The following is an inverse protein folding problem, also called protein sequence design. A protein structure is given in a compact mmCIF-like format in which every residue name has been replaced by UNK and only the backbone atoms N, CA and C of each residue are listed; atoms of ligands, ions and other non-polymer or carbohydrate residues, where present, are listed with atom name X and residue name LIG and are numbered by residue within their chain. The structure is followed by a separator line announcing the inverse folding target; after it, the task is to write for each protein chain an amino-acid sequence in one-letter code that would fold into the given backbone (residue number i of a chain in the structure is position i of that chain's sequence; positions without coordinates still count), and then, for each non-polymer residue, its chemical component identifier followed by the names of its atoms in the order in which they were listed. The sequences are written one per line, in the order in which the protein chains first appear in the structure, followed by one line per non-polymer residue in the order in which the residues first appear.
data_IF_809404686774
#
_entry.id   IF_809404686774
#
_cell.length_a   1.000
_cell.length_b   1.000
_cell.length_c   1.000
_cell.angle_alpha   90.00
_cell.angle_beta   90.00
_cell.angle_gamma   90.00
#
_symmetry.space_group_name_H-M   'P 1'
#
loop_
_entity.id
_entity.type
_entity.pdbx_description
1 polymer ?
#
# COMPACT_ATOMS: atom_id res chain seq x y z
N UNK A 1 5.59 8.49 -12.46
CA UNK A 1 5.30 9.20 -11.32
C UNK A 1 6.15 10.58 -12.06
N UNK A 2 6.61 10.22 -13.63
CA UNK A 2 7.03 11.42 -13.92
C UNK A 2 5.79 12.43 -14.80
N UNK A 3 4.69 11.98 -14.78
CA UNK A 3 3.28 12.78 -15.53
C UNK A 3 2.83 13.42 -13.94
N UNK A 4 3.41 12.56 -12.87
CA UNK A 4 2.11 13.31 -11.51
C UNK A 4 2.93 14.74 -11.42
N UNK A 5 4.52 14.25 -10.89
CA UNK A 5 5.55 15.55 -10.92
C UNK A 5 5.11 16.96 -12.26
N UNK A 6 5.05 16.45 -13.16
CA UNK A 6 4.60 17.40 -14.42
C UNK A 6 3.35 17.94 -14.29
N UNK A 7 2.75 17.40 -14.15
CA UNK A 7 0.84 18.07 -13.85
C UNK A 7 1.14 18.87 -12.82
N UNK A 8 1.65 18.17 -11.69
CA UNK A 8 1.99 19.08 -10.42
C UNK A 8 2.48 20.32 -10.34
N UNK A 9 3.78 20.60 -11.19
CA UNK A 9 4.36 22.02 -11.41
C UNK A 9 3.68 22.93 -12.57
N UNK A 10 2.94 22.00 -13.52
CA UNK A 10 2.32 23.03 -14.27
C UNK A 10 0.96 23.73 -13.84
N UNK A 11 0.53 22.63 -12.73
CA UNK A 11 -0.64 23.16 -11.79
C UNK A 11 -0.24 24.35 -10.61
N UNK A 12 0.75 24.64 -10.25
CA UNK A 12 1.28 25.20 -9.30
C UNK A 12 2.53 26.15 -10.07
N UNK A 13 2.54 26.99 -11.76
CA UNK A 13 3.14 27.55 -12.32
C UNK A 13 2.86 29.30 -11.47
N UNK A 14 3.31 29.68 -11.18
CA UNK A 14 3.32 30.91 -10.62
C UNK A 14 3.65 30.83 -9.27
N UNK A 15 3.61 29.92 -8.21
CA UNK A 15 3.91 30.22 -6.94
C UNK A 15 4.92 30.14 -6.19
N UNK A 16 5.53 30.81 -5.27
CA UNK A 16 6.78 30.99 -4.91
C UNK A 16 7.52 29.87 -4.66
N UNK A 17 8.91 29.78 -4.75
CA UNK A 17 9.64 28.23 -4.76
C UNK A 17 9.07 27.41 -3.41
N UNK A 18 9.08 28.24 -2.30
CA UNK A 18 8.74 27.54 -0.52
C UNK A 18 7.25 27.33 -0.07
N UNK A 19 6.63 27.57 -1.42
CA UNK A 19 5.22 26.56 -1.31
C UNK A 19 5.34 25.51 -2.32
N UNK A 20 5.98 24.98 -2.62
CA UNK A 20 6.71 23.89 -3.86
C UNK A 20 6.93 22.39 -3.11
N UNK A 21 5.96 21.60 -3.07
CA UNK A 21 6.77 20.64 -2.87
C UNK A 21 8.31 19.82 -3.42
N UNK A 22 8.63 19.36 -2.73
CA UNK A 22 10.03 18.56 -3.80
C UNK A 22 9.41 17.22 -4.70
N UNK A 23 10.20 16.80 -5.75
CA UNK A 23 9.47 16.30 -7.14
C UNK A 23 10.07 14.80 -6.73
N UNK A 24 8.74 14.12 -6.46
CA UNK A 24 9.32 12.37 -6.20
C UNK A 24 9.62 11.79 -6.72
N UNK A 25 9.18 12.03 -8.42
CA UNK A 25 9.86 11.50 -9.40
C UNK A 25 11.51 11.67 -9.76
N UNK A 26 12.05 13.03 -9.49
CA UNK A 26 13.27 13.13 -9.20
C UNK A 26 13.99 12.43 -8.59
N UNK A 27 13.58 12.81 -7.33
CA UNK A 27 14.34 12.04 -6.20
C UNK A 27 14.61 10.28 -6.45
N UNK A 28 12.89 9.73 -6.77
CA UNK A 28 13.07 8.33 -6.70
C UNK A 28 13.82 7.75 -8.06
N UNK A 29 14.10 8.83 -8.95
CA UNK A 29 15.17 8.45 -10.01
C UNK A 29 16.59 8.19 -9.54
N UNK A 30 16.96 8.76 -8.56
CA UNK A 30 18.47 9.01 -7.93
C UNK A 30 18.73 7.89 -7.29
N UNK A 31 17.78 7.21 -5.89
CA UNK A 31 17.53 5.62 -5.84
C UNK A 31 17.39 4.50 -6.89
N UNK A 32 17.71 4.91 -8.01
CA UNK A 32 17.92 3.58 -8.61
C UNK A 32 19.03 3.28 -9.20
N UNK A 33 19.61 4.25 -9.69
CA UNK A 33 21.22 4.08 -9.76
C UNK A 33 22.18 3.50 -8.83
N UNK A 34 21.82 3.80 -7.73
CA UNK A 34 22.77 2.48 -6.68
C UNK A 34 22.33 1.36 -6.48
N UNK A 35 21.28 0.95 -6.78
CA UNK A 35 20.55 -0.49 -6.47
C UNK A 35 20.85 -1.48 -7.74
N UNK A 36 21.31 -1.14 -8.73
CA UNK A 36 21.42 -1.70 -9.99
C UNK A 36 22.53 -2.90 -10.08
N UNK A 37 22.81 -3.54 -8.95
CA UNK A 37 23.54 -4.88 -8.99
C UNK A 37 22.60 -5.58 -9.70
N UNK A 38 22.71 -6.42 -10.21
CA UNK A 38 21.73 -8.02 -10.35
C UNK A 38 22.40 -9.00 -9.82
N UNK A 39 21.67 -9.02 -8.59
CA UNK A 39 22.23 -10.09 -7.75
C UNK A 39 21.73 -11.60 -9.18
N UNK A 40 22.42 -12.72 -9.22
CA UNK A 40 22.14 -13.88 -10.33
C UNK A 40 21.57 -14.86 -9.63
N UNK A 41 20.62 -14.35 -9.73
CA UNK A 41 19.27 -15.80 -8.34
C UNK A 41 19.17 -16.83 -9.70
N UNK A 42 19.89 -17.97 -9.47
CA UNK A 42 19.64 -18.79 -10.18
C UNK A 42 17.93 -19.09 -10.39
N UNK A 43 17.45 -19.18 -11.83
CA UNK A 43 16.04 -19.32 -12.34
C UNK A 43 15.53 -20.82 -11.54
N UNK A 44 15.96 -21.59 -11.42
CA UNK A 44 15.99 -22.77 -10.82
C UNK A 44 15.28 -22.58 -8.63
N UNK A 45 16.25 -21.40 -8.42
CA UNK A 45 15.88 -21.02 -6.88
C UNK A 45 15.07 -20.03 -7.23
N UNK A 46 14.48 -18.86 -8.04
CA UNK A 46 13.77 -18.56 -8.43
C UNK A 46 12.14 -18.95 -8.33
N UNK A 47 12.19 -20.10 -9.31
CA UNK A 47 11.46 -20.89 -9.34
C UNK A 47 10.50 -21.15 -8.01
N UNK A 48 11.53 -22.23 -7.53
CA UNK A 48 11.53 -23.07 -6.15
C UNK A 48 10.56 -22.07 -5.19
N UNK A 49 10.90 -20.83 -4.86
CA UNK A 49 10.65 -19.78 -4.37
C UNK A 49 9.40 -19.70 -4.38
N UNK A 50 8.94 -19.46 -6.15
CA UNK A 50 7.56 -18.76 -6.26
C UNK A 50 6.58 -20.43 -5.74
N UNK A 51 6.95 -21.08 -6.62
CA UNK A 51 6.27 -22.55 -6.14
C UNK A 51 5.69 -22.66 -4.64
N UNK A 52 6.73 -22.70 -3.66
CA UNK A 52 6.85 -22.86 -2.34
C UNK A 52 5.73 -21.29 -1.85
N UNK A 53 5.73 -20.34 -2.08
CA UNK A 53 4.79 -19.57 -1.48
C UNK A 53 3.22 -19.74 -2.13
N UNK A 54 3.51 -19.49 -3.38
CA UNK A 54 1.93 -20.05 -4.07
C UNK A 54 1.43 -21.30 -3.18
N UNK A 55 2.34 -22.34 -2.96
CA UNK A 55 1.73 -23.83 -2.58
C UNK A 55 1.26 -23.81 -1.05
N UNK A 56 2.10 -23.01 -0.21
CA UNK A 56 1.54 -22.59 0.64
C UNK A 56 0.68 -22.09 1.13
N UNK A 57 -0.15 -20.70 0.45
CA UNK A 57 -1.00 -19.93 0.26
C UNK A 57 -2.34 -21.39 -0.03
N UNK A 58 -2.08 -22.17 -1.13
CA UNK A 58 -3.26 -22.85 -1.77
C UNK A 58 -3.54 -23.88 -0.75
N UNK A 59 -2.36 -24.70 -0.31
CA UNK A 59 -2.77 -25.78 1.24
C UNK A 59 -3.32 -25.15 2.36
N UNK A 60 -3.17 -23.63 2.75
CA UNK A 60 -4.11 -23.23 3.56
C UNK A 60 -5.25 -22.80 3.57
N UNK A 61 -5.89 -22.56 2.46
CA UNK A 61 -6.74 -22.51 1.35
C UNK A 61 -7.69 -23.45 1.52
N UNK A 62 -7.15 -24.64 1.80
CA UNK A 62 -7.71 -25.77 1.02
C UNK A 62 -7.39 -27.00 2.55
N UNK A 63 -6.69 -26.53 3.03
CA UNK A 63 -7.06 -27.07 4.39
C UNK A 63 -8.18 -26.19 5.53
N UNK A 64 -8.46 -24.63 5.38
CA UNK A 64 -9.51 -23.95 5.73
C UNK A 64 -10.88 -25.06 5.01
N UNK A 65 -10.68 -25.13 4.00
CA UNK A 65 -11.97 -25.43 2.91
C UNK A 65 -12.33 -26.71 3.46
N UNK A 66 -11.32 -27.48 3.80
CA UNK A 66 -11.16 -29.23 4.22
C UNK A 66 -12.17 -29.15 5.41
N UNK A 67 -11.70 -28.23 6.46
CA UNK A 67 -12.07 -28.27 7.65
C UNK A 67 -13.78 -27.80 7.58
N UNK A 68 -13.85 -26.82 6.54
CA UNK A 68 -15.16 -26.13 6.68
C UNK A 68 -16.25 -27.71 6.47
N UNK A 69 -15.89 -28.85 5.97
CA UNK A 69 -16.65 -29.76 5.87
C UNK A 69 -16.96 -30.83 6.83
N UNK A 70 -16.11 -30.43 7.86
CA UNK A 70 -16.21 -31.35 9.24
C UNK A 70 -17.92 -31.30 9.65
N UNK A 71 -18.58 -32.16 10.14
CA UNK A 71 -20.01 -32.15 10.71
C UNK A 71 -20.06 -31.02 12.00
N UNK A 72 -20.94 -30.43 12.53
CA UNK A 72 -21.24 -29.35 13.09
C UNK A 72 -20.14 -28.33 13.29
N UNK A 73 -18.80 -28.73 13.43
CA UNK A 73 -17.70 -27.62 13.36
C UNK A 73 -17.36 -26.61 12.06
N UNK A 74 -17.82 -27.42 10.97
CA UNK A 74 -17.55 -26.58 9.80
C UNK A 74 -18.34 -25.17 9.30
N UNK A 75 -19.38 -25.52 9.72
CA UNK A 75 -20.33 -24.05 9.68
C UNK A 75 -19.80 -22.80 10.21
N UNK A 76 -18.82 -23.03 11.83
CA UNK A 76 -17.91 -22.15 12.16
C UNK A 76 -16.48 -21.64 11.80
N UNK A 77 -16.02 -22.54 11.29
CA UNK A 77 -14.67 -22.68 10.48
C UNK A 77 -14.44 -21.60 9.79
N UNK A 78 -15.58 -21.50 8.31
CA UNK A 78 -15.20 -20.30 7.80
C UNK A 78 -15.49 -18.49 8.50
N UNK A 79 -16.48 -18.65 9.36
CA UNK A 79 -16.92 -17.81 9.65
C UNK A 79 -15.99 -16.92 10.93
N UNK A 80 -15.22 -18.27 11.25
CA UNK A 80 -13.72 -17.75 12.35
C UNK A 80 -12.89 -17.26 11.79
N UNK A 81 -12.51 -18.10 11.11
CA UNK A 81 -11.37 -17.64 10.08
C UNK A 81 -11.62 -16.30 9.41
N UNK A 82 -13.09 -15.92 8.82
CA UNK A 82 -12.91 -14.41 8.61
C UNK A 82 -12.88 -13.67 9.51
N UNK A 83 -13.56 -13.79 10.61
CA UNK A 83 -13.24 -12.99 11.63
C UNK A 83 -11.87 -12.60 12.37
N UNK A 84 -11.36 -13.62 12.01
CA UNK A 84 -9.51 -14.08 12.98
C UNK A 84 -8.64 -13.28 11.96
N UNK A 85 -9.06 -13.17 10.20
CA UNK A 85 -8.32 -11.91 9.50
C UNK A 85 -9.05 -11.06 9.08
N UNK A 86 -10.08 -10.71 9.14
CA UNK A 86 -10.72 -9.05 9.03
C UNK A 86 -10.55 -8.48 10.28
N UNK A 87 -11.00 -8.77 11.69
CA UNK A 87 -10.57 -7.94 13.42
C UNK A 87 -9.76 -7.42 13.14
N UNK A 88 -8.51 -7.58 12.62
CA UNK A 88 -7.03 -6.77 12.89
C UNK A 88 -7.54 -5.30 11.77
N UNK A 89 -8.24 -5.58 11.12
CA UNK A 89 -8.63 -4.58 9.96
C UNK A 89 -9.94 -3.43 10.28
N UNK A 90 -11.27 -3.85 11.01
CA UNK A 90 -11.96 -3.39 11.30
C UNK A 90 -12.21 -3.36 12.93
N UNK A 91 -11.26 -3.74 13.65
CA UNK A 91 -11.59 -3.92 14.94
C UNK A 91 -12.56 -5.13 15.21
N UNK A 92 -12.53 -5.61 16.73
CA UNK A 92 -13.25 -6.42 17.06
C UNK A 92 -14.51 -6.57 17.25
N UNK A 93 -15.39 -5.53 17.15
CA UNK A 93 -16.50 -5.08 17.76
C UNK A 93 -17.30 -5.12 16.59
N UNK A 94 -17.17 -4.58 15.22
CA UNK A 94 -17.65 -4.75 13.81
C UNK A 94 -17.36 -6.00 12.99
N UNK A 95 -16.18 -6.88 13.33
CA UNK A 95 -15.96 -8.01 13.10
C UNK A 95 -16.66 -9.36 13.41
N UNK A 96 -17.09 -8.92 15.30
CA UNK A 96 -18.30 -9.92 15.97
C UNK A 96 -19.51 -9.89 15.20
N UNK A 97 -19.81 -9.04 14.70
CA UNK A 97 -21.40 -8.28 14.08
C UNK A 97 -21.12 -9.10 13.13
N UNK A 98 -20.33 -8.98 12.09
CA UNK A 98 -20.40 -9.43 10.70
C UNK A 98 -20.08 -10.99 10.60
N UNK A 99 -19.36 -11.52 11.51
CA UNK A 99 -18.81 -13.12 11.70
C UNK A 99 -19.83 -13.45 12.46
N UNK A 100 -20.72 -13.23 13.46
CA UNK A 100 -21.18 -13.81 13.81
C UNK A 100 -22.74 -13.86 13.57
N UNK A 101 -23.16 -12.82 12.72
CA UNK A 101 -24.25 -13.09 11.79
C UNK A 101 -23.82 -13.81 10.04
N UNK A 102 -22.50 -13.84 10.03
CA UNK A 102 -21.73 -14.85 9.08
C UNK A 102 -21.92 -16.24 9.24
N UNK A 103 -22.87 -16.61 10.55
CA UNK A 103 -22.56 -17.91 10.38
C UNK A 103 -24.29 -18.52 10.23
N UNK A 104 -24.63 -17.55 9.43
CA UNK A 104 -26.02 -17.34 8.78
C UNK A 104 -25.89 -17.63 6.82
N UNK A 105 -24.66 -16.93 6.44
CA UNK A 105 -24.63 -16.74 5.35
C UNK A 105 -23.88 -18.16 4.72
N UNK A 106 -24.32 -18.52 3.27
CA UNK A 106 -24.07 -19.59 2.74
C UNK A 106 -22.36 -19.18 2.31
N UNK A 107 -21.67 -20.64 2.54
CA UNK A 107 -20.80 -20.87 2.78
C UNK A 107 -19.27 -20.02 1.08
N UNK A 108 -20.00 -19.95 0.03
CA UNK A 108 -19.89 -19.41 -1.15
C UNK A 108 -19.75 -17.70 -0.44
N UNK A 109 -20.04 -17.06 -0.18
CA UNK A 109 -19.60 -15.79 0.20
C UNK A 109 -18.57 -15.81 0.90
N UNK A 110 -18.41 -16.64 2.17
CA UNK A 110 -17.45 -16.47 3.08
C UNK A 110 -15.85 -16.94 2.40
N UNK A 111 -15.91 -18.00 1.17
CA UNK A 111 -15.02 -18.01 0.79
C UNK A 111 -14.49 -16.83 -0.36
N UNK A 112 -15.82 -16.23 -1.16
CA UNK A 112 -15.57 -15.50 -2.13
C UNK A 112 -14.60 -14.26 -1.32
N UNK A 113 -15.28 -13.79 0.04
CA UNK A 113 -14.52 -13.03 1.30
C UNK A 113 -12.87 -13.01 1.51
N UNK A 114 -12.78 -14.50 1.72
CA UNK A 114 -11.20 -14.61 2.29
C UNK A 114 -10.40 -14.50 0.81
N UNK A 115 -10.67 -15.07 -0.03
CA UNK A 115 -10.35 -15.01 -1.29
C UNK A 115 -9.90 -13.34 -2.04
N UNK A 116 -10.75 -12.50 -1.80
CA UNK A 116 -10.71 -10.98 -2.53
C UNK A 116 -9.92 -10.53 -1.02
N UNK A 117 -10.13 -10.60 0.26
CA UNK A 117 -9.05 -10.63 0.96
C UNK A 117 -7.78 -10.68 0.44
N UNK A 118 -7.27 -11.85 0.47
CA UNK A 118 -6.11 -12.47 0.37
C UNK A 118 -5.72 -12.15 -1.24
N UNK A 119 -6.38 -12.30 -2.27
CA UNK A 119 -6.01 -11.65 -3.25
C UNK A 119 -5.73 -9.85 -3.45
N UNK A 120 -6.39 -9.26 -2.99
CA UNK A 120 -5.99 -7.55 -2.63
C UNK A 120 -5.28 -7.66 -2.37
N UNK A 121 -4.67 -8.29 -0.96
CA UNK A 121 -3.96 -7.92 -0.13
C UNK A 121 -2.15 -8.56 -1.05
N UNK A 122 -2.39 -9.03 -1.89
CA UNK A 122 -1.40 -9.57 -2.69
C UNK A 122 -0.93 -8.83 -3.33
N UNK A 123 -2.31 -8.42 -4.53
CA UNK A 123 -2.32 -7.23 -5.44
C UNK A 123 -1.57 -5.85 -5.25
N UNK A 124 -1.94 -5.54 -4.03
CA UNK A 124 -1.17 -3.69 -3.61
C UNK A 124 0.43 -4.07 -3.00
N UNK A 125 0.63 -5.68 -2.91
CA UNK A 125 1.70 -5.77 -2.58
C UNK A 125 2.89 -5.36 -3.69
N UNK A 126 2.27 -6.32 -4.87
CA UNK A 126 2.70 -6.24 -6.03
C UNK A 126 2.93 -4.90 -6.61
N UNK A 127 1.85 -4.24 -6.66
CA UNK A 127 1.45 -2.70 -7.77
C UNK A 127 3.18 -2.18 -6.38
N UNK A 128 2.80 -2.28 -4.93
CA UNK A 128 3.86 -1.05 -4.03
C UNK A 128 4.94 -1.57 -4.22
N UNK A 129 5.70 -2.62 -4.87
CA UNK A 129 7.08 -3.64 -5.08
C UNK A 129 7.77 -2.85 -5.78
N UNK A 130 7.59 -1.67 -6.60
CA UNK A 130 8.18 -0.63 -7.28
C UNK A 130 9.24 0.16 -6.35
N UNK A 131 7.97 0.74 -5.54
CA UNK A 131 8.37 2.04 -4.51
C UNK A 131 9.05 1.25 -3.23
N UNK A 132 9.09 0.47 -2.85
CA UNK A 132 9.70 -0.57 -2.07
C UNK A 132 11.20 -1.08 -2.93
N UNK A 133 11.85 -0.96 -3.35
CA UNK A 133 12.98 -1.39 -3.82
C UNK A 133 13.79 -0.36 -4.32
N UNK A 134 13.42 0.98 -4.08
CA UNK A 134 13.92 2.15 -4.36
C UNK A 134 14.17 2.48 -2.94
N UNK A 135 13.13 2.50 -2.41
CA UNK A 135 13.28 3.21 -0.73
C UNK A 135 14.01 2.05 -0.11
N UNK A 136 15.02 2.41 0.85
CA UNK A 136 15.54 1.34 1.64
C UNK A 136 15.21 0.79 3.00
N UNK A 137 13.77 0.73 2.62
CA UNK A 137 12.68 -0.10 3.70
C UNK A 137 13.66 -1.54 4.26
N UNK A 138 13.68 -1.70 6.05
CA UNK A 138 13.87 -3.42 6.38
C UNK A 138 12.81 -4.36 6.80
N UNK A 139 12.29 -5.04 6.81
CA UNK A 139 11.47 -6.17 6.69
C UNK A 139 10.33 -5.51 7.70
N UNK A 140 10.46 -5.15 8.92
CA UNK A 140 9.84 -4.88 9.99
C UNK A 140 8.93 -3.18 9.72
N UNK A 141 10.43 -2.46 9.17
CA UNK A 141 9.41 -1.12 8.58
C UNK A 141 8.63 -1.56 7.57
N UNK A 142 9.06 -2.21 6.61
CA UNK A 142 7.19 -2.16 5.55
C UNK A 142 6.48 -3.14 6.14
N UNK A 143 6.83 -4.56 7.05
CA UNK A 143 5.56 -4.76 7.80
C UNK A 143 4.55 -3.86 8.37
N UNK A 144 5.41 -2.41 9.36
CA UNK A 144 4.69 -1.33 10.10
C UNK A 144 4.18 -0.31 8.75
N UNK A 145 4.33 -0.17 7.93
CA UNK A 145 4.09 0.56 7.06
C UNK A 145 3.36 0.35 5.93
N UNK A 146 3.14 -0.49 6.14
CA UNK A 146 1.66 -1.63 5.37
C UNK A 146 0.54 -2.11 6.42
N UNK A 147 0.94 -1.71 7.87
CA UNK A 147 0.16 -2.47 8.76
C UNK A 147 -0.59 -0.65 9.23
N UNK A 148 -0.16 0.05 8.81
CA UNK A 148 -0.70 1.22 9.36
C UNK A 148 -1.72 2.21 8.77
N UNK A 149 -1.50 1.58 6.53
CA UNK A 149 -2.35 1.87 6.36
C UNK A 149 -3.10 0.91 5.49
N UNK A 150 -3.32 -0.36 6.25
CA UNK A 150 -3.92 -1.42 5.74
C UNK A 150 -5.41 -1.01 5.33
N UNK A 151 -6.41 -0.42 6.06
CA UNK A 151 -7.66 0.01 5.92
C UNK A 151 -7.63 0.28 4.21
N UNK A 152 -7.19 1.64 4.55
CA UNK A 152 -6.94 2.20 2.70
C UNK A 152 -6.51 1.38 1.29
N UNK A 153 -5.02 1.12 1.75
CA UNK A 153 -4.83 -0.08 0.80
C UNK A 153 -5.51 -1.44 0.94
N UNK A 154 -6.19 -1.99 1.46
CA UNK A 154 -7.40 -2.69 1.42
C UNK A 154 -8.73 -2.63 0.65
N UNK A 155 -9.07 -1.33 0.90
CA UNK A 155 -10.44 -0.51 0.13
C UNK A 155 -9.65 -0.89 -1.21
N UNK A 156 -9.11 0.30 -1.53
CA UNK A 156 -7.66 0.01 -2.99
C UNK A 156 -7.90 -1.18 -3.74
N UNK A 157 -7.04 -2.26 -2.97
CA UNK A 157 -7.30 -3.65 -3.77
C UNK A 157 -8.36 -4.27 -3.73
N UNK A 158 -9.08 -3.85 -3.23
CA UNK A 158 -10.58 -4.31 -3.55
C UNK A 158 -11.27 -4.14 -4.86
N UNK A 159 -11.09 -2.74 -5.04
CA UNK A 159 -11.62 -2.30 -6.25
C UNK A 159 -11.18 -2.81 -7.16
N UNK A 160 -9.68 -2.62 -7.14
CA UNK A 160 -8.66 -3.02 -8.53
C UNK A 160 -8.59 -4.70 -8.41
N UNK A 161 -8.92 -5.22 -7.79
CA UNK A 161 -9.22 -6.97 -7.88
C UNK A 161 -10.24 -6.93 -8.46
N UNK A 162 -11.18 -6.63 -8.12
CA UNK A 162 -12.64 -6.72 -8.50
C UNK A 162 -13.12 -6.02 -10.06
N UNK A 163 -12.25 -5.29 -10.72
CA UNK A 163 -12.09 -4.84 -12.01
C UNK A 163 -11.16 -5.79 -13.02
N UNK A 164 -10.27 -6.01 -12.33
CA UNK A 164 -9.42 -7.05 -12.84
C UNK A 164 -9.65 -8.65 -12.92
N UNK A 165 -11.28 -9.06 -12.81
CA UNK A 165 -11.38 -9.98 -12.35
C UNK A 165 -12.53 -10.32 -13.86
N UNK A 166 -13.19 -9.31 -14.72
CA UNK A 166 -13.43 -8.86 -15.60
C UNK A 166 -12.35 -9.26 -17.27
N UNK A 167 -12.89 -10.16 -17.91
CA UNK A 167 -12.37 -11.06 -18.44
C UNK A 167 -11.87 -9.84 -19.49
N UNK A 168 -10.88 -9.84 -20.45
CA UNK A 168 -10.05 -9.38 -20.99
C UNK A 168 -10.16 -7.57 -21.24
N UNK A 169 -10.33 -7.24 -19.77
CA UNK A 169 -10.31 -5.88 -19.75
C UNK A 169 -8.61 -6.00 -18.28
N UNK A 170 -7.98 -7.37 -17.91
CA UNK A 170 -7.68 -7.33 -17.24
C UNK A 170 -5.68 -6.61 -17.44
N UNK A 171 -5.17 -6.83 -18.68
CA UNK A 171 -4.17 -6.07 -18.52
C UNK A 171 -3.99 -5.24 -18.84
N UNK A 172 -5.29 -4.14 -19.55
CA UNK A 172 -5.38 -2.83 -19.42
C UNK A 172 -5.26 -2.37 -18.08
N UNK A 173 -5.80 -2.87 -16.95
CA UNK A 173 -6.46 -2.34 -15.99
C UNK A 173 -5.53 -2.73 -14.97
N UNK A 174 -4.54 -3.53 -15.24
CA UNK A 174 -3.27 -4.16 -14.36
C UNK A 174 -2.51 -2.55 -14.91
N UNK A 175 -1.98 -2.00 -16.11
CA UNK A 175 -1.19 -0.74 -16.51
C UNK A 175 -1.83 0.53 -15.62
N UNK A 176 -3.65 0.43 -15.82
CA UNK A 176 -4.25 1.67 -14.79
C UNK A 176 -4.31 1.50 -13.22
N UNK A 177 -3.89 0.25 -13.06
CA UNK A 177 -3.84 0.03 -11.41
C UNK A 177 -2.33 0.59 -11.39
N UNK A 178 -1.14 0.09 -11.93
CA UNK A 178 0.25 0.78 -11.28
C UNK A 178 0.40 2.33 -11.83
N UNK A 179 -0.65 2.71 -12.26
CA UNK A 179 -0.61 3.93 -12.66
C UNK A 179 -1.26 4.71 -11.19
N UNK A 180 -2.23 3.87 -10.32
CA UNK A 180 -3.24 4.46 -9.47
C UNK A 180 -2.69 4.45 -8.65
N UNK A 181 -1.90 3.40 -8.55
CA UNK A 181 -1.07 3.15 -7.21
C UNK A 181 0.07 3.85 -7.05
N UNK A 182 0.93 4.25 -8.67
CA UNK A 182 1.94 5.38 -8.15
C UNK A 182 1.39 6.65 -7.76
N UNK A 183 0.47 6.97 -8.21
CA UNK A 183 -0.30 8.57 -7.63
C UNK A 183 -1.03 8.14 -6.07
N UNK A 184 -1.45 7.21 -5.85
CA UNK A 184 -1.69 6.79 -4.53
C UNK A 184 -0.57 7.21 -3.72
N UNK A 185 1.01 6.10 -3.65
CA UNK A 185 2.11 6.60 -2.48
C UNK A 185 2.63 8.01 -2.78
N UNK A 186 2.20 8.94 -3.84
CA UNK A 186 2.51 10.57 -3.53
C UNK A 186 1.18 11.10 -2.84
N UNK A 187 0.37 10.49 -2.21
CA UNK A 187 -1.07 10.98 -0.92
C UNK A 187 -0.45 9.99 0.35
N UNK A 188 0.16 9.41 0.32
CA UNK A 188 -0.07 8.53 1.48
C UNK A 188 1.51 8.21 2.12
N UNK A 189 2.13 8.87 1.28
CA UNK A 189 3.71 8.90 1.64
C UNK A 189 4.21 10.43 1.61
N UNK A 190 5.10 11.12 2.18
CA UNK A 190 6.41 12.01 2.02
C UNK A 190 7.11 11.81 1.00
N UNK A 191 6.89 12.91 0.04
CA UNK A 191 8.41 12.71 -0.72
C UNK A 191 9.49 12.15 -0.17
N UNK A 192 9.99 11.32 -1.15
CA UNK A 192 11.69 10.91 -0.62
C UNK A 192 12.73 11.83 -0.77
N UNK A 193 13.21 12.14 0.27
CA UNK A 193 14.69 13.52 0.12
C UNK A 193 15.68 12.79 -0.79
N UNK A 194 16.39 13.58 -1.04
CA UNK A 194 17.98 13.06 -1.91
C UNK A 194 18.40 11.63 -1.11
N UNK A 195 18.87 11.00 -2.43
CA UNK A 195 19.63 9.66 -1.61
C UNK A 195 20.63 10.09 -0.70
N UNK A 196 21.05 11.49 -0.48
CA UNK A 196 22.32 11.80 0.10
C UNK A 196 21.44 11.80 1.56
N UNK A 197 20.61 12.23 1.35
CA UNK A 197 19.33 12.58 2.63
C UNK A 197 18.22 11.32 3.70
N UNK A 198 18.74 10.39 2.55
CA UNK A 198 18.03 9.22 2.78
C UNK A 198 17.73 8.42 4.18
N UNK A 199 18.57 8.84 4.67
CA UNK A 199 19.15 8.32 6.45
C UNK A 199 17.98 8.48 7.10
N UNK A 200 17.53 7.22 7.69
CA UNK A 200 16.01 7.76 8.86
C UNK A 200 14.59 7.83 7.84
N UNK A 201 14.62 8.36 6.75
CA UNK A 201 13.35 8.45 5.86
C UNK A 201 12.36 7.30 5.84
N UNK A 202 12.83 5.94 5.97
CA UNK A 202 12.31 4.78 5.49
C UNK A 202 11.68 4.66 7.22
N UNK A 203 12.15 5.40 8.50
CA UNK A 203 11.96 5.19 9.68
C UNK A 203 10.62 6.15 9.81
N UNK A 204 10.70 7.07 9.35
CA UNK A 204 9.99 8.19 9.18
C UNK A 204 8.20 8.05 8.72
N UNK A 205 8.93 7.20 7.65
CA UNK A 205 7.60 6.86 6.72
C UNK A 205 6.77 5.64 7.20
N UNK A 206 7.08 4.87 8.58
CA UNK A 206 5.94 3.87 9.14
C UNK A 206 5.30 4.38 9.60
N UNK A 207 4.68 5.55 10.28
CA UNK A 207 3.40 6.11 10.74
C UNK A 207 2.95 6.63 9.41
N UNK A 208 1.69 6.66 9.26
CA UNK A 208 0.63 7.74 8.23
C UNK A 208 0.53 8.84 9.08
N UNK A 209 1.47 9.99 8.93
CA UNK A 209 1.70 11.34 9.97
C UNK A 209 0.46 12.15 9.46
N UNK A 210 0.03 11.87 8.07
CA UNK A 210 -1.37 13.10 7.00
C UNK A 210 -2.48 11.59 7.48
N UNK A 211 -2.73 10.88 8.05
CA UNK A 211 -3.96 9.52 8.53
C UNK A 211 -5.13 10.36 8.63
N UNK A 212 -5.41 11.03 9.41
CA UNK A 212 -6.69 11.81 9.85
C UNK A 212 -6.93 12.98 9.44
N UNK A 213 -6.56 13.86 8.51
CA UNK A 213 -6.40 14.79 7.68
C UNK A 213 -7.00 14.42 6.72
N UNK A 214 -6.12 13.54 5.99
CA UNK A 214 -6.88 12.52 4.57
C UNK A 214 -8.20 11.65 4.68
N UNK A 215 -8.39 11.50 5.60
CA UNK A 215 -9.67 10.85 5.91
C UNK A 215 -10.79 11.96 6.57
N UNK A 216 -10.53 13.27 6.37
CA UNK A 216 -11.64 14.64 6.38
C UNK A 216 -11.56 14.82 5.13
N UNK A 217 -10.95 14.83 4.21
CA UNK A 217 -10.90 15.65 3.50
C UNK A 217 -12.05 15.41 1.63
N UNK A 218 -12.55 16.35 1.82
CA UNK A 218 -13.19 15.95 0.46
C UNK A 218 -12.58 15.46 -0.56
N UNK A 219 -13.31 14.92 -1.37
CA UNK A 219 -12.56 14.18 -2.39
C UNK A 219 -11.49 15.48 -3.57
N UNK A 220 -13.12 16.77 -4.26
CA UNK A 220 -12.57 17.64 -4.28
C UNK A 220 -10.95 18.52 -4.14
N UNK A 221 -11.15 18.33 -2.99
CA UNK A 221 -9.87 19.21 -2.10
C UNK A 221 -8.81 18.26 -1.49
N UNK A 222 -8.76 17.22 -1.71
CA UNK A 222 -7.45 16.62 -1.21
C UNK A 222 -6.19 17.21 -1.71
N UNK A 223 -6.33 17.39 -3.07
CA UNK A 223 -4.66 18.66 -3.36
C UNK A 223 -4.97 19.74 -2.56
N UNK A 224 -5.49 20.17 -2.53
CA UNK A 224 -5.67 21.92 -1.65
C UNK A 224 -5.46 22.05 -0.05
N UNK A 225 -5.89 21.01 0.40
CA UNK A 225 -5.56 20.85 2.13
C UNK A 225 -4.27 19.95 2.82
N UNK A 226 -3.90 19.00 2.11
CA UNK A 226 -2.61 18.75 2.55
C UNK A 226 -1.28 19.56 1.94
N UNK A 227 -1.67 20.67 1.19
CA UNK A 227 -0.65 21.79 0.73
C UNK A 227 -0.60 22.33 2.18
N UNK A 228 -1.80 23.05 3.04
CA UNK A 228 -1.45 23.98 3.96
C UNK A 228 -0.70 23.59 5.31
N UNK A 229 -1.25 22.61 5.44
CA UNK A 229 0.23 21.97 6.92
C UNK A 229 1.53 21.51 6.19
N UNK A 230 1.52 20.41 5.30
CA UNK A 230 2.89 19.97 5.38
C UNK A 230 4.11 21.30 5.40
N UNK A 231 3.93 22.56 4.45
CA UNK A 231 4.72 23.98 4.74
C UNK A 231 4.54 24.71 6.24
N UNK A 232 3.43 24.55 6.96
CA UNK A 232 3.10 25.05 8.17
C UNK A 232 4.10 23.96 9.44
N UNK A 233 4.48 22.49 9.20
CA UNK A 233 5.44 21.67 10.08
C UNK A 233 6.88 21.48 9.77
N UNK A 234 6.73 22.53 8.35
CA UNK A 234 8.41 22.28 7.82
C UNK A 234 8.69 23.54 8.42
N UNK A 235 9.64 23.74 9.53
CA UNK A 235 10.25 24.88 10.29
C UNK A 235 11.31 25.39 8.70
N UNK A 236 11.19 26.88 8.82
CA UNK A 236 12.09 27.49 7.71
C UNK A 236 13.47 26.80 8.31
N UNK A 237 14.49 26.22 7.41
CA UNK A 237 15.76 25.47 7.61
C UNK A 237 16.46 26.69 7.88
N UNK A 238 16.79 27.34 9.26
CA UNK A 238 17.67 28.29 9.92
C UNK A 238 19.63 27.97 9.26
N UNK A 239 19.14 28.36 7.69
CA UNK A 239 20.64 28.58 7.08
C UNK A 239 21.09 29.77 7.43
N UNK A 240 21.84 29.67 8.85
CA UNK A 240 22.66 30.77 9.70
C UNK A 240 24.12 30.75 8.64
N UNK A 241 23.88 31.36 7.35
CA UNK A 241 25.33 32.13 7.28
C UNK A 241 25.89 32.73 8.27
N UNK A 242 26.75 32.06 8.73
CA UNK A 242 28.18 33.05 9.30
C UNK A 242 29.08 33.31 8.25
N UNK A 243 28.74 34.89 7.96
CA UNK A 243 29.77 35.36 7.44
C UNK A 243 29.46 36.76 7.97
N UNK A 244 31.06 37.70 7.97
CA UNK A 244 31.46 38.72 8.89
C UNK A 244 31.79 37.98 10.19
N UNK A 245 32.88 38.57 11.16
CA UNK A 245 33.79 39.43 10.37
C UNK A 245 35.47 38.65 11.01
#
# INVERSE_FOLDING_TARGET
MAWVDYTYYKKHEGETPTAIREGYYHNLQQYTAENNKPSSISTKTAIAKFIFRFGRRAGISLFIFACSYVPFVGRLVLPGASFYTFQKVIGFAPAAIIFGTGIFLPRRYLVIFLQSYFSSRSLTRELLEPYFVRIRFTKDQKRNWFFDREGLLFGFGVGFYLLLRIPLLGVLMYGIAEASTAYLVTKITDPPPTPAQSDGFAASQQQWANKHEFLKLNLREIDKQLRHKRFAETPPNTSTKNNKN
#
